data_IF_086365270799
#
_entry.id   IF_086365270799
#
_cell.length_a   1.000
_cell.length_b   1.000
_cell.length_c   1.000
_cell.angle_alpha   90.00
_cell.angle_beta   90.00
_cell.angle_gamma   90.00
#
_symmetry.space_group_name_H-M   'P 1'
#
loop_
_entity.id
_entity.type
_entity.pdbx_description
1 polymer ?
#
# COMPACT_ATOMS: atom_id res chain seq x y z
N UNK A 1 26.39 -31.39 19.14
CA UNK A 1 25.20 -31.42 18.51
C UNK A 1 25.33 -30.32 18.13
N UNK A 2 25.49 -29.85 17.06
CA UNK A 2 25.47 -28.83 16.08
C UNK A 2 23.71 -28.39 15.98
N UNK A 3 23.61 -27.75 16.94
CA UNK A 3 21.87 -27.14 16.42
C UNK A 3 22.42 -26.35 14.85
N UNK A 4 21.15 -26.75 13.62
CA UNK A 4 21.35 -26.42 12.57
C UNK A 4 21.11 -24.97 12.91
N UNK A 5 21.69 -23.62 12.96
CA UNK A 5 20.69 -22.19 12.84
C UNK A 5 19.55 -22.24 12.42
N UNK A 6 18.44 -21.82 12.94
CA UNK A 6 16.86 -22.07 12.37
C UNK A 6 16.66 -21.14 11.42
N UNK A 7 16.38 -21.31 10.40
CA UNK A 7 15.95 -20.77 9.27
C UNK A 7 15.47 -19.09 9.39
N UNK A 8 16.10 -17.96 9.12
CA UNK A 8 15.65 -16.82 9.86
C UNK A 8 14.85 -15.81 8.61
N UNK A 9 13.90 -15.23 8.28
CA UNK A 9 13.21 -14.42 7.69
C UNK A 9 13.36 -13.14 8.43
N UNK A 10 14.10 -12.03 7.82
CA UNK A 10 14.05 -10.48 8.24
C UNK A 10 13.13 -9.57 7.51
N UNK A 11 12.51 -9.15 8.13
CA UNK A 11 11.82 -8.06 7.42
C UNK A 11 12.42 -6.34 7.65
N UNK A 12 12.43 -5.51 6.37
CA UNK A 12 12.58 -3.94 6.62
C UNK A 12 11.34 -3.29 6.09
N UNK A 13 10.72 -2.09 7.10
CA UNK A 13 9.66 -1.42 6.41
C UNK A 13 10.39 -0.38 5.72
N UNK A 14 9.51 0.29 4.83
CA UNK A 14 9.41 1.53 4.05
C UNK A 14 9.23 2.69 5.57
N UNK A 15 9.03 4.06 5.36
CA UNK A 15 9.05 5.02 6.75
C UNK A 15 7.59 4.77 7.05
N UNK A 16 6.44 4.00 6.49
CA UNK A 16 5.05 4.02 7.23
C UNK A 16 5.08 3.15 8.72
N UNK A 17 6.42 2.13 8.75
CA UNK A 17 6.72 1.58 10.05
C UNK A 17 5.38 -0.02 9.73
N UNK A 18 5.31 -0.59 10.46
CA UNK A 18 5.17 -2.14 10.79
C UNK A 18 3.76 -1.83 11.20
N UNK A 19 3.11 -0.91 12.29
CA UNK A 19 1.98 -0.43 12.54
C UNK A 19 1.59 0.59 12.04
N UNK A 20 1.39 0.13 10.45
CA UNK A 20 0.48 1.25 9.92
C UNK A 20 -0.74 0.50 9.17
N UNK A 21 -1.70 -0.35 10.18
CA UNK A 21 -2.90 -0.88 9.87
C UNK A 21 -2.97 -1.54 8.51
N UNK A 22 -1.98 -1.28 7.72
CA UNK A 22 -2.22 -1.39 6.18
C UNK A 22 -1.12 -2.62 5.61
N UNK A 23 -0.37 -1.93 4.50
CA UNK A 23 1.04 -2.30 3.85
C UNK A 23 2.04 -2.95 4.48
N UNK A 24 2.66 -2.24 5.74
CA UNK A 24 3.75 -3.00 6.32
C UNK A 24 3.59 -4.08 7.44
N UNK A 25 2.38 -3.93 7.96
CA UNK A 25 1.85 -4.65 8.58
C UNK A 25 1.45 -6.43 7.90
N UNK A 26 0.38 -6.08 7.09
CA UNK A 26 0.48 -6.94 6.38
C UNK A 26 1.85 -7.57 5.62
N UNK A 27 2.54 -7.40 5.16
CA UNK A 27 3.91 -7.72 4.86
C UNK A 27 4.47 -8.81 5.87
N UNK A 28 4.29 -7.96 7.44
CA UNK A 28 4.89 -7.87 8.34
C UNK A 28 4.17 -9.96 9.29
N UNK A 29 2.93 -9.47 8.97
CA UNK A 29 1.91 -10.76 8.90
C UNK A 29 2.84 -11.84 8.45
N UNK A 30 2.62 -11.82 6.96
CA UNK A 30 3.37 -13.13 6.17
C UNK A 30 4.32 -13.59 6.73
N UNK A 31 5.05 -13.02 7.29
CA UNK A 31 6.24 -13.90 8.02
C UNK A 31 6.34 -14.25 9.66
N UNK A 32 5.08 -13.33 10.20
CA UNK A 32 4.34 -14.04 11.52
C UNK A 32 4.25 -15.21 10.89
N UNK A 33 2.83 -15.98 10.25
CA UNK A 33 2.82 -16.83 9.88
C UNK A 33 3.39 -17.59 9.07
N UNK A 34 4.84 -17.85 8.40
CA UNK A 34 5.84 -18.76 8.33
C UNK A 34 6.20 -19.22 9.47
N UNK A 35 6.77 -17.69 10.21
CA UNK A 35 7.35 -18.32 11.79
C UNK A 35 6.26 -19.40 12.30
N UNK A 36 5.03 -19.18 12.33
CA UNK A 36 4.06 -20.00 12.92
C UNK A 36 3.85 -21.32 12.38
N UNK A 37 3.72 -21.78 11.33
CA UNK A 37 3.62 -22.05 10.54
C UNK A 37 4.89 -23.40 10.44
N UNK A 38 6.11 -23.17 10.05
CA UNK A 38 7.13 -23.83 9.86
C UNK A 38 8.66 -23.39 11.12
N UNK A 39 8.21 -22.78 11.90
CA UNK A 39 9.00 -22.67 13.50
C UNK A 39 10.64 -21.83 12.70
N UNK A 40 10.69 -20.93 12.27
CA UNK A 40 11.64 -20.38 11.71
C UNK A 40 11.67 -19.51 12.71
N UNK A 41 12.75 -18.42 12.73
CA UNK A 41 13.39 -17.29 13.50
C UNK A 41 12.74 -16.37 12.84
N UNK A 42 12.57 -15.08 13.23
CA UNK A 42 12.45 -13.69 12.34
C UNK A 42 12.69 -12.66 12.98
N UNK A 43 12.92 -11.64 12.78
CA UNK A 43 13.71 -10.06 12.69
C UNK A 43 12.95 -9.27 12.00
N UNK A 44 13.00 -7.80 12.72
CA UNK A 44 12.26 -6.77 12.24
C UNK A 44 12.95 -5.26 12.08
N UNK A 45 13.27 -4.81 11.49
CA UNK A 45 13.73 -3.49 11.47
C UNK A 45 12.57 -2.29 10.55
N UNK A 46 12.39 -1.58 11.37
CA UNK A 46 11.63 0.04 10.91
C UNK A 46 12.15 1.25 10.29
N UNK A 47 12.07 1.23 9.15
CA UNK A 47 12.73 2.70 8.76
C UNK A 47 11.99 4.09 8.58
N UNK A 48 12.92 5.07 9.40
CA UNK A 48 12.10 6.52 9.56
C UNK A 48 12.06 7.57 8.71
N UNK A 49 13.32 6.67 7.67
CA UNK A 49 13.89 7.88 6.71
C UNK A 49 14.35 6.97 5.65
N UNK A 50 14.34 7.27 4.20
CA UNK A 50 14.74 6.46 3.17
C UNK A 50 16.41 6.79 3.43
N UNK A 51 16.74 7.04 4.00
CA UNK A 51 18.41 6.85 4.25
C UNK A 51 18.60 6.03 5.02
N UNK A 52 18.07 5.27 6.08
CA UNK A 52 17.68 4.40 7.18
C UNK A 52 17.55 2.50 5.68
N UNK A 53 17.41 2.65 5.00
CA UNK A 53 16.96 1.89 3.91
C UNK A 53 18.56 0.77 3.76
N UNK A 54 19.34 1.10 3.24
CA UNK A 54 20.18 0.88 3.46
C UNK A 54 20.93 0.29 4.62
N UNK A 55 21.12 0.71 5.24
CA UNK A 55 21.82 0.45 6.78
C UNK A 55 21.03 -0.24 7.16
N UNK A 56 19.60 -1.00 7.12
CA UNK A 56 19.35 -1.69 8.08
C UNK A 56 18.88 -2.86 7.10
N UNK A 57 19.27 -3.04 5.37
CA UNK A 57 19.43 -3.98 4.91
C UNK A 57 20.64 -4.32 5.13
N UNK A 58 21.82 -3.91 5.17
CA UNK A 58 23.28 -4.78 5.69
C UNK A 58 23.17 -5.04 7.07
N UNK A 59 22.48 -4.62 8.48
CA UNK A 59 22.06 -4.85 9.44
C UNK A 59 21.48 -6.87 9.57
N UNK A 60 20.91 -6.49 8.68
CA UNK A 60 19.86 -7.76 8.56
C UNK A 60 20.78 -8.92 7.91
N UNK A 61 21.67 -8.43 6.63
CA UNK A 61 22.42 -9.09 6.46
C UNK A 61 23.52 -9.91 7.24
N UNK A 62 24.66 -8.89 7.93
CA UNK A 62 25.31 -8.96 9.06
C UNK A 62 24.47 -9.76 10.19
N UNK A 63 23.18 -9.82 10.49
CA UNK A 63 22.70 -10.86 11.66
C UNK A 63 22.04 -11.99 11.12
N UNK A 64 22.42 -12.15 9.75
CA UNK A 64 22.60 -14.02 9.38
C UNK A 64 21.07 -14.19 8.94
N UNK A 65 20.09 -12.91 8.57
CA UNK A 65 19.44 -13.83 7.81
C UNK A 65 19.41 -14.27 6.82
N UNK A 66 18.56 -15.43 6.31
CA UNK A 66 18.69 -16.47 5.40
C UNK A 66 17.77 -15.56 4.15
N UNK A 67 16.42 -14.66 4.23
CA UNK A 67 15.86 -13.98 3.34
C UNK A 67 15.20 -12.80 4.13
N UNK A 68 15.92 -11.48 3.39
CA UNK A 68 15.40 -10.20 3.97
C UNK A 68 13.98 -10.04 2.68
N UNK A 69 12.86 -9.32 3.47
CA UNK A 69 11.97 -8.70 2.91
C UNK A 69 11.62 -7.65 2.84
N UNK A 70 11.94 -7.02 1.92
CA UNK A 70 12.19 -5.39 1.67
C UNK A 70 10.97 -4.69 1.12
N UNK A 71 10.20 -4.06 2.00
CA UNK A 71 9.07 -3.69 1.69
C UNK A 71 8.71 -2.09 1.48
N UNK A 72 8.37 -1.98 0.06
CA UNK A 72 7.67 -1.07 -0.53
C UNK A 72 9.08 -0.49 -2.07
N UNK A 73 8.19 0.30 -2.71
CA UNK A 73 8.57 0.82 -3.68
C UNK A 73 10.06 1.81 -4.05
N UNK A 74 9.62 1.99 -2.81
CA UNK A 74 11.07 3.57 -2.73
C UNK A 74 12.55 2.74 -2.00
N UNK A 75 12.63 1.23 -1.76
CA UNK A 75 13.36 0.49 -1.39
C UNK A 75 14.36 -0.17 -2.59
N UNK A 76 13.90 0.30 -3.19
CA UNK A 76 14.31 -0.54 -5.09
C UNK A 76 16.03 -0.45 -5.37
N UNK A 77 16.20 0.48 -5.07
CA UNK A 77 17.85 0.85 -5.04
C UNK A 77 18.73 0.48 -3.71
N UNK A 78 18.39 0.78 -3.27
CA UNK A 78 19.17 0.07 -1.62
C UNK A 78 18.78 -1.39 -1.50
N UNK A 79 17.59 -2.32 -2.25
CA UNK A 79 17.67 -3.57 -2.25
C UNK A 79 18.64 -3.92 -3.39
N UNK A 80 18.68 -3.06 -4.46
CA UNK A 80 19.95 -3.63 -5.62
C UNK A 80 20.77 -4.00 -4.91
N UNK A 81 21.53 -2.39 -4.43
CA UNK A 81 22.89 -2.43 -3.88
C UNK A 81 23.37 -3.16 -3.14
N UNK A 82 22.07 -3.41 -1.76
CA UNK A 82 22.39 -4.95 -0.89
C UNK A 82 22.58 -6.25 -1.65
N UNK A 83 21.79 -6.42 -2.65
CA UNK A 83 22.04 -7.86 -3.15
C UNK A 83 23.06 -7.63 -4.26
N UNK A 84 23.91 -6.91 -4.61
CA UNK A 84 24.80 -7.21 -5.38
C UNK A 84 25.98 -7.11 -4.58
N UNK A 85 26.16 -6.66 -2.92
CA UNK A 85 27.17 -6.31 -2.11
C UNK A 85 26.99 -8.06 -1.43
N UNK A 86 25.88 -8.69 -1.54
CA UNK A 86 25.83 -9.76 -1.04
C UNK A 86 25.16 -10.96 -1.47
N UNK A 87 25.71 -11.29 -2.27
CA UNK A 87 25.12 -12.74 -3.78
C UNK A 87 24.32 -13.87 -2.77
N UNK A 88 25.04 -13.97 -1.77
CA UNK A 88 24.90 -15.36 -0.98
C UNK A 88 23.70 -15.30 -0.27
N UNK A 89 23.44 -13.87 -0.03
CA UNK A 89 21.92 -13.58 0.60
C UNK A 89 20.61 -13.33 0.08
N UNK A 90 19.74 -13.95 -0.18
CA UNK A 90 18.57 -14.13 -0.61
C UNK A 90 17.84 -12.64 -0.18
N UNK A 91 16.87 -11.96 -0.81
CA UNK A 91 16.10 -10.97 -1.19
C UNK A 91 14.39 -10.99 -1.47
N UNK A 92 13.56 -10.28 -0.77
CA UNK A 92 12.58 -10.32 -1.81
C UNK A 92 12.34 -8.77 -1.82
N UNK A 93 11.16 -8.23 -2.64
CA UNK A 93 11.22 -6.88 -2.80
C UNK A 93 9.25 -6.52 -2.94
N UNK A 94 8.24 -5.80 -2.13
CA UNK A 94 6.70 -5.78 -2.70
C UNK A 94 7.08 -4.30 -3.29
N UNK A 95 6.26 -4.42 -4.26
CA UNK A 95 6.10 -3.17 -5.04
C UNK A 95 6.97 -3.08 -5.83
N UNK A 96 8.18 -3.40 -6.33
CA UNK A 96 9.43 -3.49 -7.16
C UNK A 96 9.59 -4.51 -7.98
N UNK A 97 9.96 -4.22 -9.18
CA UNK A 97 10.53 -5.24 -10.20
C UNK A 97 11.64 -4.80 -10.96
N UNK A 98 12.77 -5.47 -11.10
CA UNK A 98 13.58 -5.02 -11.90
C UNK A 98 13.66 -5.14 -12.89
N UNK A 99 13.99 -4.24 -14.01
CA UNK A 99 14.10 -4.73 -15.49
C UNK A 99 15.51 -6.04 -16.05
N UNK A 100 16.26 -5.75 -14.74
CA UNK A 100 17.22 -6.92 -15.26
C UNK A 100 17.06 -7.60 -14.17
N UNK A 101 17.04 -9.46 -14.42
CA UNK A 101 17.45 -10.10 -13.08
C UNK A 101 18.56 -10.40 -12.26
N UNK A 102 18.08 -9.88 -11.07
CA UNK A 102 19.06 -10.36 -10.29
C UNK A 102 19.15 -11.18 -9.23
N UNK A 103 20.09 -12.53 -9.50
CA UNK A 103 20.80 -14.04 -9.02
C UNK A 103 19.18 -13.72 -7.54
N UNK A 104 19.60 -13.34 -6.71
CA UNK A 104 19.56 -13.46 -5.43
C UNK A 104 17.98 -12.54 -4.77
N UNK A 105 17.61 -11.63 -5.92
CA UNK A 105 16.31 -10.90 -5.77
C UNK A 105 15.05 -11.56 -6.43
N UNK A 106 14.30 -11.50 -5.58
CA UNK A 106 12.54 -11.70 -6.38
C UNK A 106 11.31 -10.45 -6.29
N UNK A 107 10.94 -9.59 -6.79
CA UNK A 107 10.52 -8.96 -7.12
C UNK A 107 8.84 -9.29 -6.76
N UNK A 108 7.97 -8.54 -5.88
CA UNK A 108 6.63 -9.33 -5.88
C UNK A 108 5.97 -7.86 -6.28
N UNK A 109 5.06 -7.78 -7.14
CA UNK A 109 4.00 -6.79 -7.93
C UNK A 109 3.03 -7.69 -8.00
N UNK A 110 1.79 -6.98 -7.60
CA UNK A 110 0.79 -7.53 -7.71
C UNK A 110 -0.02 -6.51 -9.04
N UNK A 111 -1.05 -7.54 -9.67
CA UNK A 111 -2.38 -6.49 -10.06
C UNK A 111 -3.43 -5.68 -9.71
N UNK A 112 -2.71 -4.61 -8.63
CA UNK A 112 -3.81 -3.98 -7.72
C UNK A 112 -4.71 -3.04 -8.73
N UNK A 113 -4.08 -2.49 -9.69
CA UNK A 113 -5.09 -1.95 -11.05
C UNK A 113 -6.68 -2.89 -11.18
N UNK A 114 -6.29 -4.30 -11.45
CA UNK A 114 -7.51 -5.14 -11.14
C UNK A 114 -8.58 -4.69 -10.39
N UNK A 115 -7.82 -5.20 -9.04
CA UNK A 115 -8.38 -5.06 -7.75
C UNK A 115 -9.34 -3.10 -7.84
N UNK A 116 -8.69 -2.44 -8.17
CA UNK A 116 -8.96 -1.14 -7.96
C UNK A 116 -10.33 -1.29 -9.10
N UNK A 117 -10.01 -1.68 -10.19
CA UNK A 117 -11.15 -1.59 -11.11
C UNK A 117 -12.53 -1.90 -10.61
N UNK A 118 -12.66 -3.26 -10.08
CA UNK A 118 -13.65 -3.58 -9.47
C UNK A 118 -14.18 -2.82 -8.11
N UNK A 119 -13.17 -2.33 -7.68
CA UNK A 119 -13.76 -1.47 -6.11
C UNK A 119 -14.43 -0.21 -7.16
N UNK A 120 -13.68 0.59 -8.18
CA UNK A 120 -14.09 1.91 -9.34
C UNK A 120 -16.06 1.36 -9.67
N UNK A 121 -15.88 0.71 -10.16
CA UNK A 121 -17.33 -0.15 -10.79
C UNK A 121 -18.44 -0.12 -9.83
N UNK A 122 -17.97 -0.82 -8.48
CA UNK A 122 -18.56 -0.77 -7.14
C UNK A 122 -19.11 0.44 -7.00
N UNK A 123 -18.39 1.18 -6.17
CA UNK A 123 -18.41 2.44 -6.54
C UNK A 123 -19.21 3.34 -7.29
N UNK A 124 -19.18 3.41 -8.44
CA UNK A 124 -20.01 4.31 -9.23
C UNK A 124 -21.26 3.37 -9.46
N UNK A 125 -21.37 2.51 -8.62
CA UNK A 125 -22.84 1.55 -8.65
C UNK A 125 -23.86 2.03 -7.57
N UNK A 126 -22.77 2.35 -6.27
CA UNK A 126 -23.60 2.64 -5.01
C UNK A 126 -23.61 4.23 -4.64
N UNK A 127 -22.41 4.96 -5.32
CA UNK A 127 -22.51 6.25 -5.02
C UNK A 127 -24.01 7.31 -5.53
N UNK A 128 -24.18 7.81 -4.59
CA UNK A 128 -25.75 8.44 -4.21
C UNK A 128 -25.52 9.92 -4.79
N UNK A 129 -24.39 10.60 -4.82
CA UNK A 129 -24.09 11.83 -5.52
C UNK A 129 -23.56 11.60 -7.25
N UNK A 130 -23.66 10.78 -7.38
CA UNK A 130 -22.76 10.25 -9.34
C UNK A 130 -21.44 11.07 -9.10
N UNK A 131 -20.72 10.91 -7.79
CA UNK A 131 -19.01 11.55 -7.42
C UNK A 131 -18.18 10.54 -6.96
N UNK A 132 -17.24 10.66 -7.34
CA UNK A 132 -16.40 9.13 -6.34
C UNK A 132 -15.00 9.79 -6.28
N UNK A 133 -13.85 9.49 -5.43
CA UNK A 133 -13.19 10.04 -5.40
C UNK A 133 -11.94 9.68 -5.21
N UNK A 134 -10.35 9.66 -5.91
CA UNK A 134 -9.01 8.86 -5.17
C UNK A 134 -8.57 9.94 -5.13
N UNK A 135 -7.13 9.70 -4.51
CA UNK A 135 -5.88 10.53 -3.92
C UNK A 135 -4.75 9.66 -3.60
N UNK A 136 -3.78 10.20 -3.81
CA UNK A 136 -2.38 8.89 -3.63
C UNK A 136 -1.67 9.52 -2.54
N UNK A 137 -0.56 8.71 -1.81
CA UNK A 137 0.29 9.14 -1.04
C UNK A 137 1.78 9.85 -2.16
N UNK A 138 2.34 9.26 -3.22
CA UNK A 138 3.83 9.33 -3.60
C UNK A 138 3.22 9.18 -4.98
N UNK A 139 3.36 9.84 -6.17
CA UNK A 139 3.21 9.81 -7.20
C UNK A 139 4.15 8.54 -7.64
N UNK A 140 4.03 7.40 -7.59
CA UNK A 140 4.86 6.58 -7.87
C UNK A 140 3.92 5.39 -8.79
N UNK A 141 4.35 4.45 -9.61
CA UNK A 141 4.18 3.25 -10.46
C UNK A 141 3.09 2.63 -9.31
N UNK A 142 3.23 1.68 -8.51
CA UNK A 142 2.34 0.83 -7.87
C UNK A 142 1.15 1.92 -7.09
N UNK A 143 1.35 3.32 -6.62
CA UNK A 143 0.10 3.94 -6.11
C UNK A 143 -0.87 4.37 -7.21
N UNK A 144 -0.35 5.19 -8.54
CA UNK A 144 -0.97 5.11 -9.95
C UNK A 144 -1.85 4.01 -10.15
N UNK A 145 -1.56 2.77 -10.38
CA UNK A 145 -1.89 1.50 -10.78
C UNK A 145 -3.52 1.07 -10.37
N UNK A 146 -3.40 1.78 -8.50
CA UNK A 146 -4.36 1.34 -8.28
C UNK A 146 -5.82 2.70 -8.61
N UNK A 147 -4.88 3.79 -8.97
CA UNK A 147 -5.78 4.91 -9.20
C UNK A 147 -6.48 5.09 -10.30
N UNK A 148 -5.45 4.23 -11.82
CA UNK A 148 -5.90 3.95 -12.85
C UNK A 148 -7.22 3.08 -12.77
N UNK A 149 -6.84 1.96 -12.18
CA UNK A 149 -7.76 0.79 -11.90
C UNK A 149 -9.27 1.30 -11.49
N UNK A 150 -8.87 1.83 -10.79
CA UNK A 150 -10.37 2.63 -10.11
C UNK A 150 -11.08 3.56 -11.20
N UNK A 151 -10.43 4.28 -11.25
CA UNK A 151 -11.20 5.44 -12.50
C UNK A 151 -11.45 4.93 -13.50
N UNK A 152 -11.10 3.95 -14.21
CA UNK A 152 -11.14 2.64 -15.46
C UNK A 152 -12.43 2.29 -14.90
N UNK A 153 -12.52 1.68 -13.60
CA UNK A 153 -13.58 0.96 -12.94
C UNK A 153 -15.02 1.59 -13.40
N UNK A 154 -14.98 3.04 -13.19
CA UNK A 154 -16.18 4.16 -12.77
C UNK A 154 -16.42 4.46 -14.42
N UNK A 155 -15.12 4.57 -15.15
CA UNK A 155 -15.47 4.56 -16.81
C UNK A 155 -16.36 3.46 -17.37
N UNK A 156 -15.79 2.31 -17.02
CA UNK A 156 -16.81 0.70 -17.71
C UNK A 156 -18.17 1.07 -17.13
N UNK A 157 -18.24 1.24 -15.76
CA UNK A 157 -19.78 1.10 -15.09
C UNK A 157 -20.36 2.29 -16.14
N UNK A 158 -20.00 3.69 -15.86
CA UNK A 158 -20.78 4.74 -17.26
C UNK A 158 -20.87 3.91 -18.45
N UNK A 159 -20.09 3.31 -19.44
CA UNK A 159 -20.12 2.73 -20.61
C UNK A 159 -21.51 1.82 -20.45
N UNK A 160 -21.43 0.50 -19.39
CA UNK A 160 -22.30 -0.26 -19.48
C UNK A 160 -23.72 -0.15 -18.93
N UNK A 161 -23.72 0.87 -17.99
CA UNK A 161 -25.25 1.35 -17.53
C UNK A 161 -25.65 2.86 -17.80
N UNK A 162 -24.73 3.13 -18.94
CA UNK A 162 -25.89 4.38 -19.39
C UNK A 162 -25.83 5.40 -18.29
N UNK A 163 -24.53 5.92 -17.62
CA UNK A 163 -24.24 6.53 -16.57
C UNK A 163 -23.25 7.63 -16.92
N UNK A 164 -23.15 9.10 -16.11
CA UNK A 164 -22.07 9.81 -15.83
C UNK A 164 -21.43 9.81 -14.25
N UNK A 165 -21.11 8.91 -13.65
CA UNK A 165 -20.35 9.48 -12.35
C UNK A 165 -18.85 9.80 -12.89
N UNK A 166 -18.97 10.97 -12.22
CA UNK A 166 -17.07 11.38 -12.49
C UNK A 166 -16.24 10.84 -11.08
N UNK A 167 -15.38 10.66 -11.15
CA UNK A 167 -14.12 10.72 -10.56
C UNK A 167 -13.59 11.96 -10.26
N UNK A 168 -13.12 12.42 -8.97
CA UNK A 168 -12.44 13.22 -8.57
C UNK A 168 -11.24 12.96 -8.57
N UNK A 169 -9.87 13.83 -8.38
CA UNK A 169 -8.65 13.75 -7.83
C UNK A 169 -7.76 12.64 -8.17
N UNK A 170 -7.96 12.38 -10.03
CA UNK A 170 -7.17 11.33 -10.74
C UNK A 170 -7.76 11.50 -11.88
N UNK A 171 -7.14 12.14 -13.17
CA UNK A 171 -7.20 11.75 -14.74
C UNK A 171 -6.30 10.78 -14.76
N UNK A 172 -6.46 9.45 -15.43
CA UNK A 172 -5.43 9.00 -16.16
C UNK A 172 -5.10 8.93 -17.42
N UNK A 173 -5.80 9.37 -18.31
CA UNK A 173 -5.53 10.10 -19.51
C UNK A 173 -4.46 11.10 -19.39
N UNK A 174 -4.62 12.12 -19.17
CA UNK A 174 -3.68 13.35 -18.61
C UNK A 174 -2.47 12.67 -17.46
N UNK A 175 -2.89 12.01 -16.60
CA UNK A 175 -1.84 11.42 -15.75
C UNK A 175 -1.64 12.06 -14.26
N UNK A 176 -2.60 13.22 -14.11
CA UNK A 176 -2.62 14.30 -12.95
C UNK A 176 -3.55 14.04 -12.51
N UNK A 177 -3.26 14.38 -11.13
CA UNK A 177 -3.80 14.59 -10.04
C UNK A 177 -3.72 14.64 -8.45
N UNK A 178 -4.08 14.32 -7.20
CA UNK A 178 -4.24 14.53 -6.34
C UNK A 178 -2.87 13.62 -5.29
N UNK A 179 -1.85 14.21 -4.87
CA UNK A 179 -1.09 13.49 -3.73
C UNK A 179 -0.75 14.61 -2.56
N UNK A 180 -0.72 13.23 -1.49
CA UNK A 180 -0.19 13.86 -0.08
C UNK A 180 1.31 14.22 -0.10
N UNK A 181 1.99 13.51 -0.98
CA UNK A 181 3.40 13.49 -0.89
C UNK A 181 4.24 13.06 0.26
N UNK A 182 3.50 12.38 0.93
CA UNK A 182 4.09 11.61 1.94
C UNK A 182 3.00 9.98 2.33
N UNK A 183 3.65 9.25 3.14
CA UNK A 183 2.66 7.83 3.91
C UNK A 183 2.77 7.87 5.01
N UNK A 184 2.62 9.11 5.88
CA UNK A 184 2.17 8.71 7.52
C UNK A 184 1.63 10.00 8.14
N UNK A 185 1.05 10.93 7.21
CA UNK A 185 0.09 12.25 7.64
C UNK A 185 -1.35 11.96 8.05
N UNK A 186 -2.13 11.45 8.90
CA UNK A 186 -3.57 11.30 9.43
C UNK A 186 -4.01 12.64 8.38
N UNK A 187 -3.37 14.03 9.34
CA UNK A 187 -3.91 15.19 8.83
C UNK A 187 -4.00 15.79 7.65
N UNK A 188 -3.56 14.74 6.67
CA UNK A 188 -3.43 15.17 4.95
C UNK A 188 -4.47 14.14 4.60
N UNK A 189 -4.46 13.18 5.18
CA UNK A 189 -5.29 12.04 4.44
C UNK A 189 -7.11 13.05 5.20
N UNK A 190 -7.20 13.01 6.25
CA UNK A 190 -8.59 13.98 6.42
C UNK A 190 -8.66 15.04 5.58
N UNK A 191 -7.80 16.45 5.33
CA UNK A 191 -7.82 17.09 4.70
C UNK A 191 -8.08 17.00 3.07
N UNK A 192 -7.50 16.04 2.69
CA UNK A 192 -7.54 15.28 1.11
C UNK A 192 -9.45 15.23 1.26
N UNK A 193 -9.72 13.82 2.04
CA UNK A 193 -11.02 13.10 2.02
C UNK A 193 -12.04 14.48 2.18
N UNK A 194 -11.65 15.62 2.96
CA UNK A 194 -12.99 16.62 3.29
C UNK A 194 -12.72 17.39 1.89
N UNK A 195 -11.86 17.83 1.15
CA UNK A 195 -11.79 18.41 -0.23
C UNK A 195 -12.73 17.42 -0.93
N UNK A 196 -12.42 16.27 -1.44
CA UNK A 196 -13.16 15.50 -2.44
C UNK A 196 -14.39 15.52 -1.87
N UNK A 197 -14.90 15.35 -0.43
CA UNK A 197 -16.26 15.28 -0.23
C UNK A 197 -16.81 16.39 -0.52
N UNK A 198 -15.99 17.88 0.18
CA UNK A 198 -16.88 19.25 -0.27
C UNK A 198 -16.97 19.61 -1.89
N UNK A 199 -16.12 18.93 -2.92
CA UNK A 199 -16.25 18.74 -4.06
C UNK A 199 -17.35 17.82 -4.08
N UNK A 200 -18.27 17.15 -4.02
CA UNK A 200 -19.46 15.99 -3.92
C UNK A 200 -19.24 15.01 -3.81
N UNK A 201 -17.62 13.79 -3.63
CA UNK A 201 -17.69 12.68 -3.62
C UNK A 201 -18.31 12.54 -2.20
N UNK A 202 -18.81 10.92 -2.70
CA UNK A 202 -19.78 10.21 -1.45
C UNK A 202 -18.93 9.19 -1.08
N UNK A 203 -17.92 8.80 -1.90
CA UNK A 203 -17.09 7.71 -1.60
C UNK A 203 -15.73 8.15 -2.36
N UNK A 204 -14.74 7.36 -1.15
CA UNK A 204 -12.67 8.02 -1.80
C UNK A 204 -12.27 6.68 -1.49
N UNK A 205 -11.25 6.43 -2.30
CA UNK A 205 -10.04 5.60 -2.39
C UNK A 205 -9.35 6.11 -1.82
N UNK A 206 -8.12 6.27 -1.01
CA UNK A 206 -6.96 7.22 -0.26
C UNK A 206 -6.17 5.97 -0.66
N UNK A 207 -5.52 6.12 -1.83
CA UNK A 207 -4.28 5.15 -2.16
C UNK A 207 -2.67 5.91 -1.32
N UNK A 208 -2.84 5.89 0.12
CA UNK A 208 -1.65 6.71 0.66
C UNK A 208 -1.21 5.66 2.02
N UNK A 209 -1.67 4.31 2.11
CA UNK A 209 -1.33 3.88 3.09
C UNK A 209 -2.09 3.94 4.25
N UNK A 210 -1.06 4.16 5.43
CA UNK A 210 -1.88 4.73 7.02
C UNK A 210 -2.68 6.14 6.70
N UNK A 211 -2.34 6.88 6.27
CA UNK A 211 -2.53 8.29 5.47
C UNK A 211 -4.37 7.93 5.29
N UNK A 212 -4.87 6.89 5.16
CA UNK A 212 -6.32 6.84 4.45
C UNK A 212 -6.63 6.38 6.31
N UNK A 213 -6.25 6.72 6.78
CA UNK A 213 -6.92 6.21 8.48
C UNK A 213 -7.29 7.33 8.89
N UNK A 214 -6.94 8.68 8.26
CA UNK A 214 -7.75 10.61 8.14
C UNK A 214 -8.53 9.98 8.01
N UNK A 215 -8.69 10.14 6.27
CA UNK A 215 -10.17 9.71 5.82
C UNK A 215 -11.24 8.93 6.39
N UNK A 216 -10.99 7.57 6.87
CA UNK A 216 -11.64 6.96 7.78
C UNK A 216 -12.09 7.58 9.02
N UNK A 217 -11.38 8.32 9.62
CA UNK A 217 -11.93 9.00 10.88
C UNK A 217 -12.23 10.51 10.44
N UNK A 218 -12.35 11.15 9.17
CA UNK A 218 -13.79 11.93 8.63
C UNK A 218 -15.36 11.40 8.04
N UNK A 219 -14.85 9.99 7.83
CA UNK A 219 -16.28 9.38 7.44
C UNK A 219 -17.00 8.84 8.39
N UNK A 220 -16.05 8.45 9.56
CA UNK A 220 -16.59 8.14 11.28
C UNK A 220 -17.54 9.54 11.65
N UNK A 221 -16.67 10.34 12.05
CA UNK A 221 -17.25 11.89 11.74
C UNK A 221 -19.05 11.98 11.28
N UNK A 222 -18.55 12.26 9.94
CA UNK A 222 -19.80 13.05 9.05
C UNK A 222 -21.07 11.66 9.15
N UNK A 223 -20.41 10.29 9.24
CA UNK A 223 -21.31 9.30 9.13
C UNK A 223 -21.13 8.03 7.77
N UNK A 224 -21.52 7.36 7.55
CA UNK A 224 -21.37 6.15 6.32
C UNK A 224 -22.45 6.54 5.12
N UNK A 225 -22.95 7.10 5.67
CA UNK A 225 -24.44 7.66 4.67
C UNK A 225 -23.71 8.81 4.00
N UNK A 226 -23.27 9.80 4.33
CA UNK A 226 -22.54 10.71 3.96
C UNK A 226 -21.30 10.54 2.83
N UNK A 227 -20.29 9.70 3.97
CA UNK A 227 -19.06 9.56 3.15
C UNK A 227 -18.42 8.24 3.44
N UNK A 228 -18.01 7.33 2.41
CA UNK A 228 -17.54 6.28 2.28
C UNK A 228 -15.87 6.16 2.22
N UNK A 229 -15.20 5.29 2.82
CA UNK A 229 -13.53 4.49 2.50
C UNK A 229 -13.64 3.28 1.96
N UNK A 230 -13.07 3.66 1.18
CA UNK A 230 -12.48 2.12 0.52
C UNK A 230 -11.00 1.81 1.36
N UNK A 231 -10.85 0.75 2.07
CA UNK A 231 -9.24 0.46 2.42
C UNK A 231 -8.65 -0.04 1.17
N UNK A 232 -7.40 0.23 1.63
CA UNK A 232 -6.04 0.19 0.35
C UNK A 232 -5.26 -0.93 0.84
N UNK A 233 -4.87 -1.84 0.65
CA UNK A 233 -3.60 -3.04 0.72
C UNK A 233 -4.04 -4.17 1.88
N UNK A 234 -5.13 -3.76 2.33
CA UNK A 234 -5.66 -4.79 3.53
C UNK A 234 -6.95 -4.31 3.94
N UNK A 235 -7.66 -5.86 4.91
CA UNK A 235 -8.86 -5.75 5.12
C UNK A 235 -9.14 -4.43 6.05
N UNK A 236 -9.26 -3.51 6.04
CA UNK A 236 -9.67 -2.08 7.23
C UNK A 236 -10.08 -3.07 8.46
N UNK A 237 -11.45 -3.38 7.98
CA UNK A 237 -12.49 -4.10 9.29
C UNK A 237 -11.28 -5.16 9.86
N UNK A 238 -10.40 -5.83 9.45
CA UNK A 238 -9.44 -6.49 10.33
C UNK A 238 -8.65 -5.93 11.06
N UNK A 239 -7.44 -5.04 10.02
CA UNK A 239 -6.55 -4.25 10.75
C UNK A 239 -6.91 -3.07 11.52
N UNK A 240 -8.31 -2.48 11.58
CA UNK A 240 -8.39 -1.74 12.41
C UNK A 240 -10.29 -1.74 12.70
N UNK A 241 -10.20 -3.05 13.75
CA UNK A 241 -11.51 -3.21 14.33
C UNK A 241 -12.58 -1.85 14.42
N UNK A 242 -11.99 -0.88 14.84
CA UNK A 242 -13.00 -0.08 15.05
C UNK A 242 -13.25 1.15 13.99
N UNK A 243 -13.40 0.37 13.13
CA UNK A 243 -13.29 1.11 11.35
C UNK A 243 -14.24 0.12 10.72
N UNK A 244 -15.03 -0.53 11.46
CA UNK A 244 -15.97 -1.37 10.61
C UNK A 244 -17.09 -0.83 9.82
N UNK A 245 -17.63 0.29 10.07
CA UNK A 245 -18.78 1.18 9.52
C UNK A 245 -18.65 2.56 8.50
N UNK A 246 -17.10 2.42 8.31
CA UNK A 246 -16.74 3.81 7.47
C UNK A 246 -16.55 3.10 6.08
#
# INVERSE_FOLDING_TARGET
>A
VNSANAFTACQVTDVGGVDDKSFNQTAWKGVQDAVAKHGIDSKLLESKAETDYEPHLNSMVSAGCDIIVAVGFMMGEATKNAAEAYPDTKFTIIDFAYAETLANVKGQVSATDQAAFLAGYLSAGVSKTGMVGTFGGINIPPVTAFMDGFAWGVKHYNKVKGKNVQVLGWDPDARDGLFTNNFDSLDDGRAFAQNLYDEGADIVLPVAGPVGLGSASLAAELGNDKLKIIGVDADMTKTDPTRKEV
#
